data_IF_113778116397
#
_entry.id   IF_113778116397
#
_cell.length_a   1.000
_cell.length_b   1.000
_cell.length_c   1.000
_cell.angle_alpha   90.00
_cell.angle_beta   90.00
_cell.angle_gamma   90.00
#
_symmetry.space_group_name_H-M   'P 1'
#
loop_
_entity.id
_entity.type
_entity.pdbx_description
1 polymer ?
#
# COMPACT_ATOMS: atom_id res chain seq x y z
N UNK A 1 6.49 16.93 12.68
CA UNK A 1 6.14 16.64 12.81
C UNK A 1 4.98 16.06 12.94
N UNK A 2 5.52 15.72 13.15
CA UNK A 2 4.26 15.54 13.00
C UNK A 2 3.65 14.79 13.29
N UNK A 3 2.84 15.00 13.30
CA UNK A 3 1.86 14.15 13.68
C UNK A 3 2.04 13.20 13.06
N UNK A 4 1.62 12.64 14.16
CA UNK A 4 2.20 10.97 14.45
C UNK A 4 0.51 10.72 13.73
N UNK A 5 0.57 9.37 12.58
CA UNK A 5 -0.45 9.20 11.84
C UNK A 5 -1.51 8.57 12.60
N UNK A 6 -2.14 8.67 12.98
CA UNK A 6 -3.69 7.92 13.82
C UNK A 6 -3.27 6.14 13.14
N UNK A 7 -3.08 5.49 12.60
CA UNK A 7 -2.79 4.61 11.77
C UNK A 7 -0.99 3.98 11.85
N UNK A 8 -0.99 3.03 12.83
CA UNK A 8 0.16 2.27 13.11
C UNK A 8 0.99 1.81 12.02
N UNK A 9 2.66 2.16 12.04
CA UNK A 9 3.09 1.54 10.70
C UNK A 9 3.49 -0.12 10.56
N UNK A 10 3.12 -0.83 9.73
CA UNK A 10 3.41 -1.92 9.78
C UNK A 10 4.66 -1.79 8.57
N UNK A 11 5.37 -3.20 9.47
CA UNK A 11 6.74 -3.37 8.16
C UNK A 11 5.89 -4.72 7.39
N UNK A 12 6.24 -4.98 6.68
CA UNK A 12 5.92 -6.28 6.16
C UNK A 12 7.47 -6.24 4.81
N UNK A 13 7.72 -7.31 4.38
CA UNK A 13 8.75 -7.81 3.47
C UNK A 13 8.29 -7.88 1.96
N UNK A 14 8.61 -7.28 0.84
CA UNK A 14 8.22 -7.13 -0.05
C UNK A 14 9.26 -7.39 -1.45
N UNK A 15 9.58 -8.00 -2.50
CA UNK A 15 10.57 -8.33 -3.12
C UNK A 15 10.68 -6.76 -4.18
N UNK A 16 11.64 -6.72 -4.26
CA UNK A 16 11.95 -5.42 -5.00
C UNK A 16 11.17 -5.40 -6.46
N UNK A 17 11.19 -6.57 -7.26
CA UNK A 17 10.63 -6.91 -8.22
C UNK A 17 9.22 -6.36 -7.89
N UNK A 18 8.24 -7.37 -7.08
CA UNK A 18 7.40 -6.88 -7.19
C UNK A 18 6.70 -5.51 -6.56
N UNK A 19 7.49 -4.84 -5.41
CA UNK A 19 7.41 -3.59 -5.41
C UNK A 19 7.18 -2.96 -6.17
N UNK A 20 8.39 -2.96 -7.39
CA UNK A 20 8.78 -1.86 -8.35
C UNK A 20 7.10 -2.29 -9.18
N UNK A 21 6.93 -3.04 -9.30
CA UNK A 21 5.88 -3.80 -10.34
C UNK A 21 4.19 -3.08 -9.76
N UNK A 22 4.43 -2.96 -8.55
CA UNK A 22 3.48 -2.36 -7.54
C UNK A 22 3.17 -0.51 -7.95
N UNK A 23 4.42 0.20 -7.83
CA UNK A 23 4.64 1.56 -8.49
C UNK A 23 4.27 1.74 -9.38
N UNK A 24 4.84 1.00 -10.65
CA UNK A 24 4.44 1.21 -11.70
C UNK A 24 2.57 1.12 -11.94
N UNK A 25 2.01 -0.03 -11.80
CA UNK A 25 0.63 -0.32 -11.55
C UNK A 25 0.17 0.88 -11.21
N UNK A 26 0.64 1.66 -9.78
CA UNK A 26 0.18 2.65 -9.02
C UNK A 26 -0.22 3.74 -9.55
N UNK A 27 0.82 4.34 -9.81
CA UNK A 27 1.10 5.53 -10.76
C UNK A 27 0.18 5.56 -11.97
N UNK A 28 0.24 4.01 -12.86
CA UNK A 28 -0.76 3.99 -14.30
C UNK A 28 -2.05 4.77 -13.83
N UNK A 29 -2.74 4.29 -12.29
CA UNK A 29 -4.24 4.19 -11.70
C UNK A 29 -4.11 5.63 -11.23
N UNK A 30 -2.72 6.34 -10.93
CA UNK A 30 -3.34 7.60 -10.29
C UNK A 30 -3.20 7.63 -8.73
N UNK A 31 -2.43 6.47 -8.33
CA UNK A 31 -3.17 6.24 -7.06
C UNK A 31 -1.59 5.95 -6.32
N UNK A 32 -1.38 5.79 -5.06
CA UNK A 32 -0.25 5.21 -4.20
C UNK A 32 -0.43 3.77 -3.95
N UNK A 33 1.10 2.88 -3.50
CA UNK A 33 0.82 2.36 -3.62
C UNK A 33 0.11 1.54 -1.94
N UNK A 34 0.68 2.73 -1.14
CA UNK A 34 -0.01 2.83 0.07
C UNK A 34 -1.46 2.34 0.09
N UNK A 35 -2.42 3.51 -1.12
CA UNK A 35 -3.69 3.44 -0.71
C UNK A 35 -4.08 2.10 -1.67
N UNK A 36 -3.60 1.24 -2.63
CA UNK A 36 -4.23 -0.35 -2.78
C UNK A 36 -3.63 -1.02 -2.05
N UNK A 37 -2.62 -1.04 -0.89
CA UNK A 37 -2.45 -1.92 0.02
C UNK A 37 -3.77 -2.08 0.69
N UNK A 38 -3.90 -0.57 1.49
CA UNK A 38 -5.40 -0.73 1.97
C UNK A 38 -6.61 -1.22 1.60
N UNK A 39 -6.75 -0.96 0.47
CA UNK A 39 -8.12 -1.12 -0.19
C UNK A 39 -7.79 -2.95 -0.55
N UNK A 40 -7.05 -3.18 -0.94
CA UNK A 40 -6.72 -4.68 -1.16
C UNK A 40 -6.85 -5.19 0.03
N UNK A 41 -6.51 -5.10 1.25
CA UNK A 41 -6.41 -5.42 2.21
C UNK A 41 -8.45 -5.65 3.13
N UNK A 42 -8.54 -4.20 2.68
CA UNK A 42 -9.93 -4.16 3.35
C UNK A 42 -11.02 -4.96 2.67
N UNK A 43 -10.95 -5.35 1.00
CA UNK A 43 -11.47 -6.08 0.63
C UNK A 43 -11.52 -7.39 0.94
N UNK A 44 -10.27 -7.79 0.96
CA UNK A 44 -9.72 -9.29 1.54
C UNK A 44 -10.35 -9.62 2.93
N UNK A 45 -10.22 -8.69 3.92
CA UNK A 45 -10.92 -8.69 5.10
C UNK A 45 -12.59 -8.85 4.94
N UNK A 46 -13.10 -8.26 4.41
CA UNK A 46 -14.85 -8.09 4.15
C UNK A 46 -15.02 -9.44 3.53
N UNK A 47 -14.93 -9.89 2.83
CA UNK A 47 -15.03 -11.39 2.19
C UNK A 47 -15.59 -12.11 3.01
#
# INVERSE_FOLDING_TARGET
>A
MPDAPKTPIRGIRIPDELWHAAQEHAAADGVTVSEVVRTMLAEWVAR
#
